data_IF_817863353185
#
_entry.id   IF_817863353185
#
_cell.length_a   1.000
_cell.length_b   1.000
_cell.length_c   1.000
_cell.angle_alpha   90.00
_cell.angle_beta   90.00
_cell.angle_gamma   90.00
#
_symmetry.space_group_name_H-M   'P 1'
#
loop_
_entity.id
_entity.type
_entity.pdbx_description
1 polymer ?
#
# COMPACT_ATOMS: atom_id res chain seq x y z
N UNK A 1 -15.82 4.82 3.17
CA UNK A 1 -15.68 6.38 3.48
C UNK A 1 -15.79 6.69 2.28
N UNK A 2 -16.16 7.96 2.12
CA UNK A 2 -16.20 9.03 1.12
C UNK A 2 -14.79 10.00 0.77
N UNK A 3 -14.21 10.07 -0.16
CA UNK A 3 -13.14 10.94 -0.32
C UNK A 3 -12.82 11.31 -1.76
N UNK A 4 -12.19 11.53 -1.86
CA UNK A 4 -11.69 12.11 -3.22
C UNK A 4 -10.72 11.49 -4.52
N UNK A 5 -11.32 11.18 -5.78
CA UNK A 5 -10.18 10.79 -6.68
C UNK A 5 -9.26 11.36 -6.78
N UNK A 6 -8.32 10.89 -7.22
CA UNK A 6 -6.55 11.80 -7.04
C UNK A 6 -6.12 12.43 -8.16
N UNK A 7 -6.71 11.60 -9.59
CA UNK A 7 -6.56 11.71 -10.96
C UNK A 7 -7.70 12.44 -11.69
N UNK A 8 -9.19 12.60 -11.11
CA UNK A 8 -10.21 13.32 -11.98
C UNK A 8 -10.53 14.20 -10.78
N UNK A 9 -10.07 14.39 -9.17
CA UNK A 9 -10.85 15.29 -8.55
C UNK A 9 -12.45 15.35 -7.86
N UNK A 10 -12.94 13.98 -9.12
CA UNK A 10 -14.89 13.36 -8.40
C UNK A 10 -14.48 13.13 -6.99
N UNK A 11 -15.81 13.16 -6.53
CA UNK A 11 -16.05 12.35 -5.12
C UNK A 11 -16.08 10.87 -5.17
N UNK A 12 -15.20 9.94 -4.63
CA UNK A 12 -14.98 9.13 -4.78
C UNK A 12 -15.11 8.14 -3.06
N UNK A 13 -16.20 6.72 -3.59
CA UNK A 13 -16.72 6.28 -2.25
C UNK A 13 -16.30 4.59 -2.19
N UNK A 14 -17.15 3.77 -1.10
CA UNK A 14 -16.92 2.29 -1.04
C UNK A 14 -16.02 1.81 -1.21
N UNK A 15 -16.01 0.77 -2.79
CA UNK A 15 -14.88 0.35 -2.80
C UNK A 15 -13.65 0.78 -3.49
N UNK A 16 -14.05 1.81 -4.65
CA UNK A 16 -13.21 2.69 -5.48
C UNK A 16 -12.46 3.36 -4.62
N UNK A 17 -12.91 3.96 -3.55
CA UNK A 17 -12.19 4.89 -2.70
C UNK A 17 -10.80 3.74 -2.13
N UNK A 18 -11.11 2.39 -1.58
CA UNK A 18 -10.29 1.42 -1.02
C UNK A 18 -9.16 0.92 -1.72
N UNK A 19 -9.83 1.23 -3.09
CA UNK A 19 -8.67 0.43 -4.45
C UNK A 19 -7.67 1.68 -4.46
N UNK A 20 -8.00 2.83 -4.42
CA UNK A 20 -7.37 3.84 -4.07
C UNK A 20 -6.53 4.07 -3.16
N UNK A 21 -6.83 3.75 -1.57
CA UNK A 21 -6.45 3.74 -0.71
C UNK A 21 -4.77 2.86 -0.75
N UNK A 22 -5.27 1.36 -1.15
CA UNK A 22 -4.32 0.09 -1.17
C UNK A 22 -3.37 0.49 -2.27
N UNK A 23 -3.71 1.16 -3.08
CA UNK A 23 -2.42 1.61 -4.24
C UNK A 23 -1.51 2.87 -3.54
N UNK A 24 -2.36 3.96 -3.21
CA UNK A 24 -1.39 4.64 -2.16
C UNK A 24 -0.89 4.52 -1.16
N UNK A 25 -0.84 3.26 -0.34
CA UNK A 25 0.04 2.47 0.33
C UNK A 25 1.61 2.19 -0.37
N UNK A 26 0.61 1.14 -1.06
CA UNK A 26 1.70 0.41 -1.42
C UNK A 26 2.51 0.98 -2.56
N UNK A 27 2.25 1.76 -3.46
CA UNK A 27 3.64 2.97 -4.43
C UNK A 27 4.45 4.06 -3.70
N UNK A 28 3.75 4.47 -2.16
CA UNK A 28 4.47 5.20 -1.42
C UNK A 28 5.67 4.55 -1.23
N UNK A 29 7.04 4.61 -1.34
CA UNK A 29 8.25 4.71 -0.42
C UNK A 29 8.02 4.79 0.63
N UNK A 30 8.70 4.07 1.90
CA UNK A 30 8.95 4.56 3.26
C UNK A 30 9.92 5.85 3.51
N UNK A 31 9.69 7.03 3.77
CA UNK A 31 10.48 7.78 4.10
C UNK A 31 9.88 9.17 3.38
N UNK A 32 9.23 8.88 2.40
CA UNK A 32 8.86 10.22 1.45
C UNK A 32 7.68 10.73 1.76
N UNK A 33 7.22 10.78 2.36
CA UNK A 33 5.53 11.60 3.22
C UNK A 33 6.54 12.84 4.44
N UNK A 34 6.22 14.02 4.04
CA UNK A 34 6.60 14.90 4.51
C UNK A 34 5.77 14.80 6.00
N UNK A 35 6.87 15.27 7.47
CA UNK A 35 5.72 14.73 8.56
C UNK A 35 5.22 12.93 9.22
N UNK A 36 5.50 12.04 8.27
CA UNK A 36 4.51 10.97 7.96
C UNK A 36 5.73 10.22 7.51
N UNK A 37 6.69 9.83 7.95
CA UNK A 37 8.37 9.27 7.58
C UNK A 37 7.66 7.78 7.42
N UNK A 38 6.83 7.17 8.22
CA UNK A 38 6.81 5.87 8.42
C UNK A 38 5.30 5.06 7.70
N UNK A 39 4.72 6.18 6.21
CA UNK A 39 3.77 5.83 5.82
C UNK A 39 4.19 5.71 4.39
N UNK A 40 3.80 4.22 4.17
CA UNK A 40 3.94 3.85 2.94
C UNK A 40 4.44 2.16 2.93
N UNK A 41 5.06 1.70 1.88
CA UNK A 41 5.38 -0.06 1.90
C UNK A 41 7.23 -0.25 2.14
N UNK A 42 7.35 -1.15 2.37
CA UNK A 42 8.74 -1.51 2.23
C UNK A 42 9.03 -2.23 0.83
N UNK A 43 8.20 -2.35 -0.05
CA UNK A 43 7.87 -2.80 -1.52
C UNK A 43 9.22 -2.57 -2.25
N UNK A 44 9.65 -1.23 -2.18
CA UNK A 44 10.58 -0.50 -3.25
C UNK A 44 11.84 -0.89 -2.36
N UNK A 45 11.98 -1.57 -1.29
CA UNK A 45 13.08 -2.08 -0.82
C UNK A 45 13.99 -3.09 -1.71
N UNK A 46 12.49 -4.00 -2.33
CA UNK A 46 12.70 -5.04 -2.71
C UNK A 46 12.53 -4.92 -4.74
N UNK A 47 12.58 -3.88 -5.30
CA UNK A 47 12.76 -3.79 -6.51
C UNK A 47 13.97 -4.46 -7.11
N UNK A 48 14.46 -4.99 -8.46
CA UNK A 48 15.58 -5.68 -8.52
C UNK A 48 16.31 -6.60 -7.94
N UNK A 49 15.61 -6.93 -6.78
CA UNK A 49 15.84 -7.85 -6.58
C UNK A 49 15.80 -9.53 -7.06
N UNK A 50 16.94 -10.37 -6.85
CA UNK A 50 16.54 -11.59 -7.81
C UNK A 50 15.57 -12.16 -7.42
N UNK A 51 14.43 -13.15 -8.24
CA UNK A 51 13.23 -13.43 -8.24
C UNK A 51 13.28 -14.71 -7.87
N UNK A 52 12.92 -15.23 -6.62
CA UNK A 52 13.14 -16.60 -5.97
C UNK A 52 12.08 -16.49 -4.68
N UNK A 53 12.17 -17.51 -3.86
CA UNK A 53 10.85 -18.10 -3.14
C UNK A 53 11.50 -16.82 -1.76
N UNK A 54 12.51 -16.53 -1.48
CA UNK A 54 12.67 -15.66 -1.13
C UNK A 54 11.97 -14.70 -0.87
N UNK A 55 12.22 -13.74 -1.70
CA UNK A 55 11.98 -12.56 -2.64
C UNK A 55 10.22 -12.72 -2.56
N UNK A 56 9.47 -13.94 -2.65
CA UNK A 56 8.13 -13.80 -2.79
C UNK A 56 7.87 -13.71 -1.39
N UNK A 57 8.68 -14.42 -0.23
CA UNK A 57 7.94 -14.20 1.08
C UNK A 57 8.06 -12.43 1.72
N UNK A 58 9.13 -12.20 1.50
CA UNK A 58 9.23 -10.53 1.33
C UNK A 58 8.53 -10.02 1.04
N UNK A 59 7.93 -9.98 -0.20
CA UNK A 59 6.93 -9.21 -0.74
C UNK A 59 5.31 -9.22 -0.31
N UNK A 60 5.37 -10.56 0.03
CA UNK A 60 3.99 -11.23 0.59
C UNK A 60 4.51 -10.08 2.46
N UNK A 61 4.88 -10.26 3.76
CA UNK A 61 5.12 -9.44 4.46
C UNK A 61 5.51 -8.33 4.10
N UNK A 62 5.87 -7.23 3.43
CA UNK A 62 5.99 -5.67 3.52
C UNK A 62 4.63 -5.37 2.53
N UNK A 63 3.86 -5.86 1.43
CA UNK A 63 2.48 -5.75 1.56
C UNK A 63 1.68 -6.14 2.70
N UNK A 64 1.70 -7.12 3.56
CA UNK A 64 0.40 -7.66 4.69
C UNK A 64 0.78 -6.12 5.57
N UNK A 65 2.16 -6.32 6.13
CA UNK A 65 2.48 -5.11 7.05
C UNK A 65 1.77 -3.70 6.65
N UNK A 66 2.36 -3.15 5.48
CA UNK A 66 1.81 -1.91 5.06
C UNK A 66 0.13 -1.57 4.69
N UNK A 67 -0.50 -2.85 4.58
CA UNK A 67 -1.87 -2.65 4.61
C UNK A 67 -2.69 -2.35 6.05
N UNK A 68 -2.24 -3.59 6.84
CA UNK A 68 -2.47 -4.07 7.96
C UNK A 68 -2.29 -2.86 9.24
N UNK A 69 -0.89 -2.09 8.68
CA UNK A 69 -0.95 -0.27 9.78
C UNK A 69 -1.71 0.59 9.22
N UNK A 70 -2.49 0.23 7.55
CA UNK A 70 -2.53 1.93 7.14
C UNK A 70 -3.87 1.78 6.46
N UNK A 71 -4.85 0.66 6.83
CA UNK A 71 -5.95 0.22 5.90
C UNK A 71 -6.20 -1.08 6.74
N UNK A 72 -7.10 -0.30 8.15
CA UNK A 72 -7.39 -1.11 8.86
C UNK A 72 -9.37 -1.78 8.33
N UNK A 73 -9.58 -1.55 7.29
CA UNK A 73 -11.10 -1.60 6.34
C UNK A 73 -10.65 -2.85 5.91
N UNK A 74 -9.60 -3.19 5.64
CA UNK A 74 -9.70 -4.97 4.96
C UNK A 74 -8.50 -5.53 5.66
N UNK A 75 -8.85 -6.74 5.69
CA UNK A 75 -8.48 -8.28 6.21
C UNK A 75 -7.64 -9.02 5.45
N UNK A 76 -6.01 -8.90 5.28
CA UNK A 76 -5.68 -9.87 4.52
C UNK A 76 -6.01 -11.31 4.84
N UNK A 77 -5.91 -12.41 3.74
CA UNK A 77 -6.43 -13.89 4.41
C UNK A 77 -5.15 -14.61 3.40
N UNK A 78 -5.16 -14.06 1.95
CA UNK A 78 -3.85 -14.36 1.08
C UNK A 78 -3.50 -13.01 0.35
N UNK A 79 -2.39 -13.40 0.04
CA UNK A 79 -1.33 -12.33 -0.91
C UNK A 79 -1.34 -13.41 -2.64
#
# INVERSE_FOLDING_TARGET
>A
MRGIDANTGKSLDGLAHLHQSVRDILITPLGSRVLRREYGSRVFELIDAPTNRSLRMDLIAATVDALARWEPRLHCENV
#
